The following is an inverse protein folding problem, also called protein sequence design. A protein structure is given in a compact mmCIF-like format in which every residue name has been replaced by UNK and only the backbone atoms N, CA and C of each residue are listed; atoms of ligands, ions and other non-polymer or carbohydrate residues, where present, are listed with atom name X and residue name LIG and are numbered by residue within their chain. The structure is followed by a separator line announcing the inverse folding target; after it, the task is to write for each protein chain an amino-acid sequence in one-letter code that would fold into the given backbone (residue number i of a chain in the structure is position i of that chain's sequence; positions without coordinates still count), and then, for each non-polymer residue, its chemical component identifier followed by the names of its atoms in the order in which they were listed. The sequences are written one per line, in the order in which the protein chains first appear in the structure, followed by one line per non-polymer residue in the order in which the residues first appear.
data_IF_690515658998
#
_entry.id   IF_690515658998
#
_cell.length_a   1.000
_cell.length_b   1.000
_cell.length_c   1.000
_cell.angle_alpha   90.00
_cell.angle_beta   90.00
_cell.angle_gamma   90.00
#
_symmetry.space_group_name_H-M   'P 1'
#
loop_
_entity.id
_entity.type
_entity.pdbx_description
1 polymer ?
#
# COMPACT_ATOMS: atom_id res chain seq x y z
N UNK A 1 2.14 12.36 -4.68
CA UNK A 1 3.54 12.56 -4.83
C UNK A 1 3.75 13.75 -3.41
N UNK A 2 4.60 12.64 -3.29
CA UNK A 2 5.08 13.53 -1.70
C UNK A 2 6.20 13.88 -1.91
N UNK A 3 6.91 15.65 -1.74
CA UNK A 3 7.95 16.21 -1.57
C UNK A 3 8.72 16.21 0.04
N UNK A 4 9.89 16.39 0.08
CA UNK A 4 10.19 16.49 1.42
C UNK A 4 11.61 17.40 1.53
N UNK A 5 12.26 17.82 2.54
CA UNK A 5 13.52 18.90 2.58
C UNK A 5 13.00 20.03 3.63
N UNK A 6 14.78 20.24 4.17
CA UNK A 6 14.32 21.21 4.92
C UNK A 6 13.92 22.84 4.60
N UNK A 7 14.18 23.94 5.18
CA UNK A 7 13.46 24.93 4.70
C UNK A 7 14.98 25.25 3.41
N UNK A 8 14.31 26.23 2.40
CA UNK A 8 16.26 26.21 1.83
C UNK A 8 16.36 25.23 1.15
N UNK A 9 15.80 23.97 1.24
CA UNK A 9 16.61 23.00 0.29
C UNK A 9 16.09 22.47 -1.14
N UNK A 10 15.34 23.83 -1.36
CA UNK A 10 14.59 24.03 -3.21
C UNK A 10 13.47 23.34 -3.21
N UNK A 11 12.54 22.73 -2.57
CA UNK A 11 11.11 22.04 -2.70
C UNK A 11 10.28 22.58 -3.60
N UNK A 12 9.99 24.37 -3.73
CA UNK A 12 8.98 24.80 -3.80
C UNK A 12 9.68 25.05 -5.16
N UNK A 13 11.35 25.33 -5.82
CA UNK A 13 11.89 25.20 -7.34
C UNK A 13 11.53 24.05 -7.65
N UNK A 14 11.66 22.76 -7.02
CA UNK A 14 11.85 21.44 -7.81
C UNK A 14 10.19 21.30 -8.13
N UNK A 15 8.86 22.00 -6.91
CA UNK A 15 7.56 21.76 -7.41
C UNK A 15 7.29 22.28 -8.59
N UNK A 16 7.63 23.39 -9.25
CA UNK A 16 7.70 24.45 -10.03
C UNK A 16 8.17 24.11 -11.06
N UNK A 17 9.33 23.58 -11.15
CA UNK A 17 10.03 22.78 -12.65
C UNK A 17 9.19 21.36 -12.56
N UNK A 18 8.89 20.61 -11.54
CA UNK A 18 7.90 19.32 -12.18
C UNK A 18 6.82 20.13 -12.83
N UNK A 19 5.70 20.96 -12.29
CA UNK A 19 5.04 21.23 -13.00
C UNK A 19 5.15 21.81 -14.46
N UNK A 20 6.27 22.37 -14.79
CA UNK A 20 6.54 22.94 -16.22
C UNK A 20 6.77 21.86 -17.14
N UNK A 21 7.34 20.24 -16.52
CA UNK A 21 7.36 19.34 -17.16
C UNK A 21 6.39 18.60 -17.22
N UNK A 22 5.14 18.52 -16.34
CA UNK A 22 4.10 17.30 -15.77
C UNK A 22 3.86 16.38 -17.19
N UNK A 23 4.00 17.50 -18.21
CA UNK A 23 3.22 16.22 -19.42
C UNK A 23 4.51 15.27 -20.11
N UNK A 24 6.20 15.40 -19.87
CA UNK A 24 6.64 15.02 -19.86
C UNK A 24 7.00 13.55 -19.10
N UNK A 25 6.91 14.16 -17.67
CA UNK A 25 7.12 13.68 -16.77
C UNK A 25 5.78 11.95 -16.63
N UNK A 26 4.75 12.47 -17.15
CA UNK A 26 3.54 11.55 -16.77
C UNK A 26 2.92 11.03 -17.72
N UNK A 27 3.08 11.26 -19.36
CA UNK A 27 2.53 10.32 -20.38
C UNK A 27 2.91 9.01 -20.06
N UNK A 28 1.69 8.09 -20.45
CA UNK A 28 0.58 8.78 -21.50
C UNK A 28 -0.63 8.89 -20.45
N UNK A 29 -0.32 8.98 -19.16
CA UNK A 29 -1.27 9.22 -18.07
C UNK A 29 -1.98 10.60 -18.35
N UNK A 30 -3.11 11.02 -19.32
CA UNK A 30 -3.48 12.60 -18.64
C UNK A 30 -3.88 12.32 -17.09
N UNK A 31 -3.46 13.19 -16.01
CA UNK A 31 -3.71 13.94 -15.09
C UNK A 31 -5.19 14.95 -15.11
N UNK A 32 -6.26 14.52 -14.55
CA UNK A 32 -7.68 15.68 -14.28
C UNK A 32 -6.82 16.72 -13.68
N UNK A 33 -6.24 16.81 -12.82
CA UNK A 33 -5.57 18.17 -12.09
C UNK A 33 -4.32 17.74 -11.03
N UNK A 34 -3.83 18.84 -11.09
CA UNK A 34 -2.94 19.14 -9.61
C UNK A 34 -3.16 19.94 -8.82
N UNK A 35 -3.26 19.25 -7.20
CA UNK A 35 -3.70 20.01 -6.23
C UNK A 35 -2.30 19.50 -5.15
N UNK A 36 -1.83 21.17 -5.24
CA UNK A 36 -0.89 21.68 -4.17
C UNK A 36 -1.21 21.24 -2.87
N UNK A 37 -0.81 20.78 -1.84
CA UNK A 37 -1.43 20.83 -0.66
C UNK A 37 -0.23 21.07 0.69
N UNK A 38 -0.06 22.80 0.84
CA UNK A 38 0.55 23.66 2.38
C UNK A 38 0.03 22.99 3.36
N UNK A 39 0.59 22.78 3.92
CA UNK A 39 -0.17 22.14 5.56
C UNK A 39 -1.61 21.36 5.78
N UNK A 40 -1.51 20.62 6.58
CA UNK A 40 -2.66 19.30 6.48
C UNK A 40 -3.85 19.46 6.39
N UNK A 41 -4.77 21.09 6.14
CA UNK A 41 -5.87 21.35 6.29
C UNK A 41 -6.21 21.21 4.91
N UNK A 42 -5.35 21.23 4.18
CA UNK A 42 -5.03 21.29 2.74
C UNK A 42 -5.11 20.06 2.19
N UNK A 43 -5.30 19.18 3.31
CA UNK A 43 -5.17 17.41 2.55
C UNK A 43 -6.51 16.79 3.01
N UNK A 44 -6.81 17.51 4.26
CA UNK A 44 -8.14 17.05 4.54
C UNK A 44 -9.12 17.66 3.44
N UNK A 45 -9.37 18.82 3.20
CA UNK A 45 -10.19 19.22 2.01
C UNK A 45 -9.40 18.40 0.80
N UNK A 46 -8.30 17.82 0.22
CA UNK A 46 -8.22 17.10 -0.95
C UNK A 46 -8.73 15.82 -0.79
N UNK A 47 -8.35 14.91 0.14
CA UNK A 47 -9.09 13.91 0.28
C UNK A 47 -10.87 13.59 -0.05
N UNK A 48 -11.17 14.59 0.31
CA UNK A 48 -12.69 15.00 0.16
C UNK A 48 -13.51 15.21 -1.42
N UNK A 49 -12.07 15.71 -1.89
CA UNK A 49 -12.55 16.33 -3.17
C UNK A 49 -12.48 15.14 -4.41
N UNK A 50 -11.47 14.22 -4.27
CA UNK A 50 -11.25 13.56 -5.18
C UNK A 50 -12.35 12.03 -5.59
N UNK A 51 -12.39 12.20 -6.71
CA UNK A 51 -13.08 10.86 -7.47
C UNK A 51 -12.05 10.71 -8.30
N UNK A 52 -10.85 10.62 -8.69
CA UNK A 52 -10.04 10.11 -10.05
C UNK A 52 -8.70 10.97 -10.15
N UNK A 53 -8.43 10.82 -11.42
CA UNK A 53 -6.95 10.79 -11.20
C UNK A 53 -6.19 12.26 -10.96
N UNK A 54 -5.41 12.41 -9.87
CA UNK A 54 -5.24 13.97 -9.12
C UNK A 54 -3.35 13.30 -8.81
N UNK A 55 -3.07 14.45 -9.19
CA UNK A 55 -1.70 14.74 -8.54
C UNK A 55 -1.45 15.50 -7.46
N UNK A 56 -2.10 14.67 -6.06
CA UNK A 56 -1.65 15.54 -4.75
C UNK A 56 0.46 15.28 -4.56
N UNK A 57 0.46 16.82 -4.72
CA UNK A 57 1.51 17.16 -3.94
C UNK A 57 1.89 17.69 -2.60
N UNK A 58 2.66 17.38 -1.56
CA UNK A 58 2.52 17.53 -0.24
C UNK A 58 3.35 17.91 -0.05
N UNK A 59 3.94 19.60 0.50
CA UNK A 59 4.83 19.84 0.94
C UNK A 59 5.42 19.88 2.60
N UNK A 60 6.41 19.50 3.29
CA UNK A 60 7.45 19.62 4.46
C UNK A 60 6.38 18.28 5.08
N UNK A 61 6.81 16.95 4.74
CA UNK A 61 5.79 15.81 5.65
C UNK A 61 7.32 15.68 6.49
N UNK A 62 8.47 16.08 6.81
CA UNK A 62 9.29 15.98 7.27
C UNK A 62 9.71 16.24 8.86
N UNK A 63 8.61 17.14 9.31
CA UNK A 63 8.34 17.59 10.58
C UNK A 63 7.87 16.32 11.55
N UNK A 64 7.30 15.38 10.96
CA UNK A 64 6.30 14.16 11.80
C UNK A 64 7.09 12.97 12.09
N UNK A 65 8.54 12.63 11.86
CA UNK A 65 9.38 11.54 12.32
C UNK A 65 9.58 11.24 13.83
N UNK A 66 9.07 12.17 14.71
CA UNK A 66 9.87 12.46 16.15
C UNK A 66 8.66 12.02 17.12
N UNK A 67 7.36 12.02 16.67
CA UNK A 67 6.98 11.81 17.92
C UNK A 67 4.79 10.86 16.97
N UNK A 68 5.06 10.01 17.38
CA UNK A 68 3.35 9.83 16.85
C UNK A 68 2.14 9.76 16.85
N UNK A 69 2.25 11.08 17.45
CA UNK A 69 1.05 11.98 18.10
C UNK A 69 1.42 13.71 17.22
N UNK A 70 2.78 14.09 16.74
CA UNK A 70 2.46 15.51 16.05
C UNK A 70 2.11 15.52 14.50
N UNK A 71 1.74 14.10 13.95
CA UNK A 71 0.85 14.42 12.77
C UNK A 71 -0.56 13.51 13.19
N UNK A 72 -1.47 14.38 12.40
CA UNK A 72 -2.98 13.53 12.09
C UNK A 72 -2.54 12.48 11.33
N UNK A 73 -3.93 11.42 11.55
CA UNK A 73 -4.16 10.37 10.76
C UNK A 73 -3.73 10.06 8.88
N UNK A 74 -4.09 11.39 9.06
CA UNK A 74 -4.52 11.87 7.34
C UNK A 74 -3.13 11.71 6.73
N UNK A 75 -2.10 12.84 7.11
CA UNK A 75 -1.12 12.53 6.37
C UNK A 75 -0.14 11.66 6.43
N UNK A 76 0.03 10.49 7.50
CA UNK A 76 0.11 9.38 7.40
C UNK A 76 -0.07 8.58 5.94
N UNK A 77 -1.48 8.27 5.96
CA UNK A 77 -2.42 8.31 5.00
C UNK A 77 -1.83 8.00 3.95
N UNK A 78 -1.71 9.72 2.82
CA UNK A 78 -1.55 9.89 1.98
C UNK A 78 -0.03 9.41 1.62
N UNK A 79 1.13 9.46 2.62
CA UNK A 79 2.10 9.15 2.50
C UNK A 79 2.45 7.86 2.34
N UNK A 80 1.48 6.92 2.60
CA UNK A 80 1.61 5.62 2.72
C UNK A 80 0.85 5.02 1.08
N UNK A 81 0.21 5.58 0.36
CA UNK A 81 -0.31 5.43 -0.44
C UNK A 81 0.42 6.52 -1.81
N UNK A 82 1.15 7.19 -1.56
CA UNK A 82 1.77 7.89 -2.67
C UNK A 82 2.44 7.07 -3.16
N UNK A 83 2.23 7.00 -4.78
CA UNK A 83 3.45 5.81 -5.79
C UNK A 83 4.79 7.12 -5.59
N UNK A 84 4.93 8.07 -5.23
CA UNK A 84 6.07 9.02 -5.49
C UNK A 84 6.42 10.23 -4.48
N UNK A 85 7.77 9.73 -3.75
CA UNK A 85 8.06 10.34 -2.71
C UNK A 85 9.57 11.36 -3.35
N UNK A 86 9.62 12.34 -3.02
CA UNK A 86 11.00 12.82 -3.41
C UNK A 86 11.51 13.84 -1.89
N UNK A 87 12.38 13.27 -1.90
CA UNK A 87 13.83 13.49 -0.65
C UNK A 87 14.55 14.67 -1.21
N UNK A 88 15.04 15.74 -0.45
CA UNK A 88 15.60 16.73 -0.81
C UNK A 88 16.52 16.87 0.54
N UNK A 89 17.92 17.61 0.46
CA UNK A 89 18.41 17.56 1.53
C UNK A 89 18.07 18.12 2.56
N UNK A 90 18.19 17.36 3.81
CA UNK A 90 17.51 17.51 4.71
C UNK A 90 18.90 17.28 6.18
N UNK A 91 19.77 17.81 6.54
CA UNK A 91 20.75 17.74 7.30
C UNK A 91 20.39 17.56 8.74
N UNK A 92 19.12 18.47 9.28
CA UNK A 92 18.81 18.06 10.52
C UNK A 92 17.41 17.13 10.47
N UNK A 93 17.32 15.85 9.52
CA UNK A 93 16.56 14.76 9.74
C UNK A 93 16.82 13.88 9.30
N UNK A 94 18.25 13.59 9.66
CA UNK A 94 18.67 12.19 8.99
C UNK A 94 17.80 10.53 9.41
N UNK A 95 17.98 10.87 10.85
CA UNK A 95 17.30 10.07 11.38
C UNK A 95 16.08 9.65 10.98
N UNK A 96 15.70 10.16 10.37
CA UNK A 96 13.67 9.90 9.78
C UNK A 96 14.08 9.88 8.52
N UNK A 97 14.88 10.52 7.57
CA UNK A 97 15.35 9.03 6.53
C UNK A 97 15.58 8.14 6.48
N UNK A 98 16.78 8.39 7.63
CA UNK A 98 17.01 6.49 7.86
C UNK A 98 15.66 5.66 8.31
N UNK A 99 14.47 6.41 9.27
CA UNK A 99 13.78 5.35 9.74
C UNK A 99 12.42 5.43 8.70
N UNK A 100 12.45 5.97 7.18
CA UNK A 100 11.64 6.04 6.45
C UNK A 100 12.21 4.82 5.00
N UNK A 101 13.91 4.86 5.42
CA UNK A 101 14.29 3.64 4.72
C UNK A 101 14.03 2.58 4.93
N UNK A 102 14.08 2.42 6.32
CA UNK A 102 13.61 1.31 7.00
C UNK A 102 12.29 0.65 6.58
N UNK A 103 11.38 1.77 6.46
CA UNK A 103 9.63 1.24 6.25
C UNK A 103 9.65 1.01 4.55
N UNK A 104 10.16 1.48 3.85
CA UNK A 104 10.34 1.44 2.55
C UNK A 104 10.88 0.58 1.88
N UNK A 105 11.95 -0.02 2.66
CA UNK A 105 13.03 -1.14 1.76
C UNK A 105 13.39 -2.18 2.85
N UNK A 106 12.55 -2.59 3.44
CA UNK A 106 12.97 -3.64 4.50
C UNK A 106 13.80 -4.91 4.04
N UNK A 107 14.68 -5.05 4.23
CA UNK A 107 15.23 -5.87 4.02
C UNK A 107 17.19 -6.17 4.22
N UNK A 108 17.93 -6.69 4.25
CA UNK A 108 19.29 -6.98 4.57
C UNK A 108 19.87 -6.11 3.73
N UNK A 109 20.85 -4.96 4.01
CA UNK A 109 21.62 -4.28 2.97
C UNK A 109 20.93 -2.98 1.87
N UNK A 110 19.28 -3.60 2.16
CA UNK A 110 18.61 -2.53 1.31
C UNK A 110 18.70 -0.50 1.38
N UNK A 111 18.26 -0.64 3.40
CA UNK A 111 18.84 0.39 4.00
C UNK A 111 19.95 1.22 3.75
N UNK A 112 20.91 0.58 3.65
CA UNK A 112 22.27 0.66 3.02
C UNK A 112 22.22 1.56 2.03
N UNK A 113 21.91 0.85 1.17
CA UNK A 113 21.66 1.37 -1.04
C UNK A 113 20.75 2.47 -0.64
N UNK A 114 19.80 2.47 -0.26
CA UNK A 114 19.04 3.34 0.12
C UNK A 114 19.49 4.95 1.15
N UNK A 115 20.48 4.93 1.98
CA UNK A 115 20.97 5.68 2.36
C UNK A 115 22.10 6.78 1.76
N UNK A 116 23.28 5.34 0.96
CA UNK A 116 24.20 5.88 -0.24
C UNK A 116 23.62 6.60 -1.24
N UNK A 117 22.49 6.39 -1.80
CA UNK A 117 21.90 6.26 -2.86
C UNK A 117 20.61 8.01 -2.28
N UNK A 118 20.50 8.42 -1.29
CA UNK A 118 20.30 10.02 -0.99
C UNK A 118 21.32 10.41 -0.60
N UNK A 119 22.44 10.08 0.26
CA UNK A 119 23.67 11.02 0.05
C UNK A 119 24.26 11.78 -1.23
N UNK A 120 24.31 10.39 -2.19
CA UNK A 120 24.67 10.55 -3.22
C UNK A 120 23.57 11.80 -4.43
N UNK A 121 22.47 11.27 -4.32
CA UNK A 121 21.76 12.15 -5.11
C UNK A 121 21.55 13.57 -4.29
N UNK A 122 21.66 13.76 -3.20
CA UNK A 122 22.16 14.70 -2.44
C UNK A 122 22.87 15.88 -2.13
N UNK A 123 23.87 15.08 -2.40
CA UNK A 123 25.71 15.81 -2.82
C UNK A 123 25.53 17.16 -3.02
N UNK A 124 24.57 17.42 -3.92
CA UNK A 124 25.11 18.86 -5.15
C UNK A 124 23.55 19.96 -4.55
N UNK A 125 23.56 20.91 -4.00
CA UNK A 125 22.60 21.66 -4.15
C UNK A 125 21.56 21.54 -4.50
N UNK A 126 20.27 21.75 -4.35
CA UNK A 126 19.17 21.68 -4.78
C UNK A 126 19.18 20.05 -5.03
N UNK A 127 19.53 19.19 -5.05
CA UNK A 127 20.18 17.56 -5.21
C UNK A 127 18.84 17.26 -4.62
N UNK A 128 17.86 16.02 -5.13
CA UNK A 128 16.88 15.01 -4.56
C UNK A 128 16.69 13.66 -5.25
N UNK A 129 16.50 13.20 -3.81
CA UNK A 129 15.94 11.35 -5.13
C UNK A 129 14.38 11.33 -4.93
N UNK A 130 14.26 10.62 -6.03
CA UNK A 130 13.16 10.47 -6.39
C UNK A 130 12.77 9.04 -6.12
N UNK A 131 11.65 8.85 -5.08
CA UNK A 131 11.51 7.20 -4.59
C UNK A 131 10.45 6.65 -4.94
N UNK A 132 10.39 5.60 -6.65
CA UNK A 132 9.36 4.85 -7.34
C UNK A 132 8.77 4.45 -6.61
N UNK A 133 7.49 4.44 -5.62
CA UNK A 133 6.90 2.92 -5.07
C UNK A 133 5.84 2.79 -6.44
N UNK A 134 5.56 2.83 -7.11
CA UNK A 134 4.55 2.42 -7.89
C UNK A 134 4.82 0.84 -8.45
N UNK A 135 3.36 0.18 -8.04
CA UNK A 135 3.65 -1.13 -7.95
C UNK A 135 4.09 -2.22 -9.44
N UNK A 136 4.40 -1.40 -10.46
CA UNK A 136 4.59 -1.74 -11.34
C UNK A 136 6.02 -1.62 -11.48
N UNK A 137 6.82 -0.55 -10.89
CA UNK A 137 7.93 0.05 -10.93
C UNK A 137 9.16 -1.29 -10.63
N UNK A 138 9.64 -1.65 -11.65
CA UNK A 138 11.04 -3.00 -11.03
C UNK A 138 11.70 -2.42 -10.14
N UNK A 139 11.92 -3.38 -9.00
CA UNK A 139 12.83 -3.14 -8.25
C UNK A 139 14.20 -1.95 -7.98
N UNK A 140 14.54 -2.43 -9.18
CA UNK A 140 16.44 -1.78 -9.21
C UNK A 140 16.17 -0.33 -10.51
N UNK A 141 14.73 -0.04 -10.50
CA UNK A 141 14.58 1.55 -10.84
C UNK A 141 14.15 2.34 -10.06
N UNK A 142 13.63 1.79 -8.41
CA UNK A 142 13.28 2.38 -7.60
C UNK A 142 13.45 3.93 -6.74
N UNK A 143 14.81 4.04 -7.16
CA UNK A 143 15.63 5.23 -6.92
C UNK A 143 16.19 5.69 -8.09
N UNK A 144 15.90 7.00 -8.00
CA UNK A 144 16.10 8.17 -9.34
C UNK A 144 16.54 9.46 -8.89
N UNK A 145 17.51 10.26 -10.10
CA UNK A 145 17.81 11.60 -9.85
C UNK A 145 17.90 11.76 -11.17
N UNK A 146 17.87 13.19 -11.17
CA UNK A 146 17.76 14.19 -12.67
C UNK A 146 16.66 13.16 -13.72
N UNK A 147 15.25 13.35 -13.26
CA UNK A 147 14.27 12.84 -14.13
C UNK A 147 13.76 13.97 -14.73
N UNK A 148 14.67 15.00 -15.33
CA UNK A 148 13.71 15.81 -16.03
C UNK A 148 14.42 16.06 -17.54
N UNK A 149 13.55 16.28 -18.69
CA UNK A 149 13.94 16.51 -20.21
C UNK A 149 15.74 17.13 -20.08
N UNK A 150 16.46 16.47 -20.91
CA UNK A 150 17.76 17.33 -21.06
C UNK A 150 18.41 17.15 -19.77
N UNK A 151 18.41 15.90 -18.97
CA UNK A 151 19.30 15.44 -17.92
C UNK A 151 19.89 13.93 -18.20
N UNK A 152 20.54 13.14 -17.93
CA UNK A 152 21.04 11.85 -18.01
C UNK A 152 20.45 11.40 -16.52
N UNK A 153 18.93 10.81 -16.49
CA UNK A 153 18.65 9.77 -15.99
C UNK A 153 19.41 9.03 -14.39
N UNK A 154 19.62 9.23 -13.29
CA UNK A 154 20.74 8.43 -12.77
C UNK A 154 19.48 7.64 -11.68
N UNK A 155 20.35 5.96 -12.03
CA UNK A 155 19.48 4.89 -11.41
C UNK A 155 19.86 4.56 -10.31
N UNK A 156 19.55 4.61 -9.10
CA UNK A 156 20.68 3.51 -7.86
C UNK A 156 20.46 2.15 -7.60
N UNK A 157 21.02 1.69 -8.44
CA UNK A 157 20.61 -0.22 -8.19
C UNK A 157 21.42 -0.78 -7.43
N UNK A 158 20.80 -1.92 -6.22
CA UNK A 158 21.81 -2.15 -5.74
C UNK A 158 23.03 -2.92 -5.93
N UNK A 159 24.13 -2.99 -5.24
CA UNK A 159 25.46 -3.91 -5.91
C UNK A 159 25.25 -5.74 -5.61
N UNK A 160 24.89 -6.70 -7.03
CA UNK A 160 24.79 -7.65 -6.64
C UNK A 160 26.05 -7.93 -6.48
N UNK A 161 25.94 -9.18 -5.09
CA UNK A 161 26.99 -10.24 -4.30
C UNK A 161 27.66 -10.70 -5.86
N UNK A 162 28.55 -10.73 -5.28
CA UNK A 162 29.77 -11.79 -6.42
C UNK A 162 29.16 -12.80 -6.48
N UNK A 163 28.63 -13.53 -6.44
CA UNK A 163 27.50 -14.85 -6.66
C UNK A 163 26.72 -14.67 -7.53
N UNK A 164 25.92 -13.68 -7.69
CA UNK A 164 25.34 -13.58 -9.03
C UNK A 164 25.35 -13.52 -10.13
N UNK A 165 26.73 -12.35 -10.43
CA UNK A 165 27.20 -12.30 -11.42
C UNK A 165 27.74 -13.56 -12.33
N UNK A 166 28.15 -14.67 -11.74
CA UNK A 166 28.26 -16.12 -12.58
C UNK A 166 27.17 -16.99 -13.00
N UNK A 167 26.40 -16.57 -12.21
CA UNK A 167 25.13 -17.79 -12.95
C UNK A 167 24.45 -16.61 -14.77
N UNK A 168 24.55 -15.20 -14.23
CA UNK A 168 24.44 -14.51 -15.57
C UNK A 168 25.36 -14.26 -16.54
N UNK A 169 26.58 -15.05 -16.78
CA UNK A 169 27.74 -14.85 -17.53
C UNK A 169 27.52 -16.44 -18.20
N UNK A 170 27.09 -17.08 -18.04
CA UNK A 170 26.65 -18.61 -18.17
C UNK A 170 25.74 -18.55 -19.91
N UNK A 171 25.02 -17.57 -19.53
CA UNK A 171 23.17 -17.44 -20.32
C UNK A 171 23.20 -16.15 -21.37
N UNK A 172 24.81 -15.78 -21.62
CA UNK A 172 24.85 -15.07 -22.87
C UNK A 172 25.19 -15.80 -24.29
N UNK A 173 25.87 -16.68 -23.88
CA UNK A 173 26.29 -17.63 -25.42
C UNK A 173 25.71 -18.43 -25.77
N UNK A 174 24.71 -18.44 -26.30
CA UNK A 174 24.16 -19.45 -27.60
C UNK A 174 22.52 -19.09 -27.65
N UNK A 175 22.59 -17.82 -28.45
CA UNK A 175 21.66 -18.65 -29.91
C UNK A 175 21.29 -16.90 -30.59
N UNK A 176 21.42 -17.51 -32.18
CA UNK A 176 21.44 -16.22 -33.02
C UNK A 176 20.16 -15.85 -32.99
N UNK A 177 19.69 -14.49 -33.69
CA UNK A 177 18.27 -14.01 -33.89
C UNK A 177 17.92 -14.50 -34.94
N UNK A 178 16.69 -15.41 -34.87
CA UNK A 178 15.66 -15.28 -36.32
C UNK A 178 14.51 -14.57 -35.49
N UNK A 179 13.60 -13.51 -35.98
CA UNK A 179 12.42 -12.89 -35.85
C UNK A 179 11.30 -13.77 -36.22
N UNK A 180 10.67 -14.00 -35.60
CA UNK A 180 9.13 -14.70 -36.10
C UNK A 180 8.43 -13.68 -35.06
N UNK A 181 7.67 -13.14 -35.88
CA UNK A 181 5.96 -12.68 -35.23
C UNK A 181 5.23 -13.45 -34.79
N UNK A 182 5.25 -13.46 -33.32
CA UNK A 182 3.66 -13.87 -32.69
C UNK A 182 2.40 -13.21 -32.69
N UNK A 183 1.77 -13.93 -33.17
CA UNK A 183 -0.08 -13.04 -33.00
C UNK A 183 -0.15 -12.58 -31.84
N UNK A 184 -1.30 -11.72 -31.39
CA UNK A 184 -0.99 -10.46 -30.78
C UNK A 184 -1.56 -11.71 -29.14
N UNK A 185 -0.72 -11.56 -28.35
CA UNK A 185 -1.15 -13.23 -27.02
C UNK A 185 -2.42 -11.76 -25.68
N UNK A 186 -3.75 -12.25 -26.07
CA UNK A 186 -4.70 -12.00 -24.67
C UNK A 186 -3.93 -11.75 -23.53
N UNK A 187 -3.84 -10.70 -23.19
CA UNK A 187 -3.30 -10.41 -21.43
C UNK A 187 -3.99 -11.56 -20.71
N UNK A 188 -4.19 -12.03 -20.02
CA UNK A 188 -4.57 -12.91 -18.96
C UNK A 188 -3.63 -12.24 -17.80
N UNK A 189 -4.88 -11.22 -17.11
CA UNK A 189 -4.18 -10.78 -15.80
C UNK A 189 -3.44 -11.42 -14.79
N UNK A 190 -2.39 -10.66 -14.20
CA UNK A 190 -1.86 -11.46 -13.26
C UNK A 190 -2.12 -12.30 -12.55
N UNK A 191 -1.58 -13.72 -12.50
CA UNK A 191 -2.24 -15.17 -11.72
C UNK A 191 -1.45 -14.73 -10.28
N UNK A 192 -2.92 -15.05 -9.89
CA UNK A 192 -2.60 -14.49 -7.68
C UNK A 192 -1.36 -15.14 -7.60
N UNK A 193 -0.86 -14.50 -6.58
CA UNK A 193 0.15 -15.45 -5.94
C UNK A 193 -0.28 -16.85 -5.20
N UNK A 194 0.50 -17.77 -5.33
CA UNK A 194 -0.33 -18.79 -4.58
C UNK A 194 -0.14 -18.61 -2.89
N UNK A 195 -0.02 -17.74 -2.31
CA UNK A 195 -0.35 -17.09 -1.22
C UNK A 195 -1.97 -16.17 -0.87
N UNK A 196 -2.01 -15.73 -2.02
CA UNK A 196 -3.20 -15.31 -2.31
C UNK A 196 -4.16 -15.96 -2.62
N UNK A 197 -4.06 -16.92 -3.48
CA UNK A 197 -5.07 -18.39 -3.93
C UNK A 197 -5.12 -18.89 -2.45
N UNK A 198 -4.53 -19.14 -1.58
CA UNK A 198 -4.98 -20.20 -0.14
C UNK A 198 -5.66 -19.14 0.54
N UNK A 199 -5.49 -18.07 0.46
CA UNK A 199 -6.06 -17.26 1.54
C UNK A 199 -7.41 -17.00 0.72
N UNK A 200 -7.56 -16.68 -0.30
CA UNK A 200 -9.04 -16.51 -1.32
C UNK A 200 -9.63 -17.67 -1.09
N UNK A 201 -9.18 -19.20 -1.06
CA UNK A 201 -9.86 -20.33 -1.39
C UNK A 201 -10.48 -20.37 0.38
N UNK A 202 -9.56 -20.08 1.23
CA UNK A 202 -10.18 -19.85 2.80
C UNK A 202 -11.50 -18.84 3.17
N UNK A 203 -11.51 -17.52 2.59
CA UNK A 203 -12.22 -16.57 2.79
C UNK A 203 -13.74 -17.33 1.60
N UNK A 204 -13.46 -18.13 0.83
CA UNK A 204 -14.58 -18.62 -0.15
C UNK A 204 -15.78 -19.67 0.76
N UNK A 205 -14.66 -20.40 1.77
CA UNK A 205 -15.00 -21.48 2.56
C UNK A 205 -15.93 -21.02 3.46
N UNK A 206 -15.46 -19.48 3.97
CA UNK A 206 -15.84 -18.66 5.17
C UNK A 206 -17.45 -18.06 4.81
N UNK A 207 -17.23 -17.77 3.58
CA UNK A 207 -18.62 -17.11 2.49
C UNK A 207 -19.68 -18.10 2.51
N UNK A 208 -19.64 -19.26 2.45
CA UNK A 208 -20.33 -20.85 2.81
C UNK A 208 -20.83 -20.65 3.82
N UNK A 209 -20.28 -20.58 4.95
CA UNK A 209 -20.45 -20.32 6.72
C UNK A 209 -22.28 -19.45 6.89
N UNK A 210 -23.01 -19.68 6.95
CA UNK A 210 -24.42 -19.46 6.79
C UNK A 210 -24.54 -18.04 8.52
N UNK A 211 -23.42 -18.82 9.66
CA UNK A 211 -23.19 -18.04 10.97
C UNK A 211 -21.83 -18.17 11.14
N UNK A 212 -21.52 -17.17 12.20
CA UNK A 212 -20.12 -17.09 12.54
C UNK A 212 -20.25 -18.28 14.30
N UNK A 213 -21.21 -18.28 14.44
CA UNK A 213 -21.73 -19.62 14.97
C UNK A 213 -22.01 -20.78 15.01
N UNK A 214 -22.36 -21.36 13.69
CA UNK A 214 -22.23 -22.19 12.96
C UNK A 214 -21.09 -23.35 13.93
N UNK A 215 -21.18 -24.48 13.19
CA UNK A 215 -20.36 -25.77 13.78
C UNK A 215 -19.38 -25.73 12.45
N UNK A 216 -19.88 -25.60 11.35
CA UNK A 216 -19.31 -25.57 9.76
C UNK A 216 -17.62 -24.05 9.98
N UNK A 217 -18.40 -22.79 10.70
CA UNK A 217 -17.66 -22.13 10.97
C UNK A 217 -16.47 -22.39 12.07
N UNK A 218 -16.92 -22.96 12.94
CA UNK A 218 -15.91 -23.21 14.17
C UNK A 218 -14.92 -24.09 13.56
N UNK A 219 -15.28 -25.42 12.93
CA UNK A 219 -14.66 -26.20 12.13
C UNK A 219 -13.34 -25.44 11.34
N UNK A 220 -13.98 -24.82 10.62
CA UNK A 220 -13.13 -23.77 9.81
C UNK A 220 -11.83 -23.10 10.17
N UNK A 221 -12.37 -22.21 11.29
CA UNK A 221 -11.87 -21.57 11.98
C UNK A 221 -10.53 -22.21 12.89
N UNK A 222 -11.00 -23.61 13.26
CA UNK A 222 -9.73 -24.21 14.15
C UNK A 222 -8.65 -25.32 13.14
N UNK A 223 -9.38 -25.05 11.81
CA UNK A 223 -8.21 -25.51 10.71
C UNK A 223 -7.45 -24.53 10.12
N UNK A 224 -7.97 -23.25 10.33
CA UNK A 224 -7.12 -22.07 9.65
C UNK A 224 -5.76 -22.19 10.19
N UNK A 225 -4.71 -21.65 9.37
CA UNK A 225 -3.41 -21.19 9.27
C UNK A 225 -3.11 -19.60 10.33
N UNK A 226 -2.33 -19.73 10.75
CA UNK A 226 -1.42 -18.45 11.84
C UNK A 226 -2.32 -17.15 10.58
N UNK A 227 -1.97 -17.42 9.74
CA UNK A 227 -1.59 -16.19 8.38
C UNK A 227 -2.79 -16.12 7.84
N UNK A 228 -3.52 -17.17 7.85
CA UNK A 228 -5.27 -16.99 7.14
C UNK A 228 -6.07 -16.30 8.58
N UNK A 229 -5.78 -16.83 9.33
CA UNK A 229 -6.17 -15.61 10.79
C UNK A 229 -5.96 -14.52 10.80
N UNK A 230 -4.63 -14.56 10.84
CA UNK A 230 -4.42 -12.93 10.57
C UNK A 230 -4.97 -12.16 9.23
N UNK A 231 -5.03 -12.61 7.94
CA UNK A 231 -4.86 -12.35 6.99
C UNK A 231 -6.44 -11.73 6.99
N UNK A 232 -7.82 -12.56 8.03
CA UNK A 232 -9.13 -12.32 8.09
C UNK A 232 -9.02 -11.30 9.11
N UNK A 233 -8.82 -11.03 10.34
CA UNK A 233 -8.71 -10.02 10.86
C UNK A 233 -8.20 -8.82 10.57
N UNK A 234 -7.12 -8.72 9.43
CA UNK A 234 -6.18 -7.10 8.93
C UNK A 234 -7.57 -7.28 7.54
N UNK A 235 -8.35 -7.90 7.12
CA UNK A 235 -9.48 -7.63 6.22
C UNK A 235 -10.93 -7.08 6.80
N UNK A 236 -10.45 -7.33 7.85
CA UNK A 236 -11.80 -6.84 8.66
C UNK A 236 -11.61 -5.52 9.18
N UNK A 237 -10.41 -5.30 9.97
CA UNK A 237 -10.00 -3.78 9.94
C UNK A 237 -9.95 -3.10 8.82
N UNK A 238 -9.91 -3.52 7.39
CA UNK A 238 -9.65 -2.88 6.33
C UNK A 238 -11.38 -2.35 5.81
N UNK A 239 -12.12 -2.99 6.35
CA UNK A 239 -13.77 -3.03 6.19
C UNK A 239 -14.10 -1.70 6.81
N UNK A 240 -13.74 -1.91 8.49
CA UNK A 240 -13.95 -1.33 9.64
C UNK A 240 -13.35 0.16 9.34
N UNK A 241 -12.04 0.14 8.77
CA UNK A 241 -11.32 1.62 8.41
C UNK A 241 -11.84 2.64 7.26
N UNK A 242 -12.69 1.68 6.44
CA UNK A 242 -13.20 1.95 5.58
C UNK A 242 -12.17 2.14 4.13
N UNK A 243 -11.56 1.13 4.02
CA UNK A 243 -10.01 1.19 3.85
C UNK A 243 -10.39 0.61 1.61
N UNK A 244 -11.54 -0.16 1.93
CA UNK A 244 -12.11 -0.61 0.92
C UNK A 244 -13.28 0.07 0.14
N UNK A 245 -13.20 0.67 -1.01
CA UNK A 245 -14.05 0.74 -1.58
C UNK A 245 -15.51 -0.09 -1.83
N UNK A 246 -15.94 -0.04 -0.94
CA UNK A 246 -17.59 -1.22 -0.69
C UNK A 246 -18.61 0.50 -0.31
N UNK A 247 -19.61 0.00 -1.45
CA UNK A 247 -20.67 0.87 -1.52
C UNK A 247 -22.19 -0.14 -1.16
N UNK A 248 -22.99 0.79 -0.47
CA UNK A 248 -24.45 0.11 0.01
C UNK A 248 -24.44 -0.57 1.17
N UNK A 249 -26.05 -1.41 1.13
CA UNK A 249 -26.67 -1.81 2.09
C UNK A 249 -26.19 -3.33 2.69
N UNK A 250 -24.99 -3.92 1.79
CA UNK A 250 -23.74 -4.57 1.78
C UNK A 250 -23.12 -4.66 2.63
N UNK A 251 -22.59 -3.36 2.91
CA UNK A 251 -20.99 -2.98 3.72
C UNK A 251 -22.16 -2.43 5.28
N UNK A 252 -22.97 -2.41 5.52
CA UNK A 252 -23.61 -2.77 7.28
C UNK A 252 -23.50 -4.13 8.00
N UNK A 253 -23.75 -5.02 6.98
CA UNK A 253 -23.71 -6.28 7.38
C UNK A 253 -22.49 -6.65 7.24
N UNK A 254 -21.30 -6.23 6.14
CA UNK A 254 -19.69 -6.77 6.43
C UNK A 254 -19.73 -5.86 7.36
N UNK A 255 -19.98 -4.88 8.40
CA UNK A 255 -19.26 -3.94 9.34
C UNK A 255 -19.46 -4.70 10.13
N UNK A 256 -20.85 -5.29 10.82
CA UNK A 256 -21.07 -6.12 11.80
C UNK A 256 -20.64 -7.22 12.24
N UNK A 257 -20.21 -7.97 10.43
CA UNK A 257 -19.21 -9.20 11.11
C UNK A 257 -17.75 -8.67 10.97
N UNK A 258 -17.03 -7.85 10.83
CA UNK A 258 -15.90 -7.03 10.77
C UNK A 258 -15.62 -6.96 12.32
N UNK A 259 -16.71 -5.88 12.72
CA UNK A 259 -16.46 -5.88 14.26
C UNK A 259 -16.22 -7.28 15.11
N UNK A 260 -17.15 -8.44 14.75
CA UNK A 260 -16.71 -9.21 15.42
C UNK A 260 -15.41 -9.95 15.22
N UNK A 261 -14.68 -9.88 14.01
CA UNK A 261 -13.62 -10.31 13.28
C UNK A 261 -12.25 -9.52 14.17
N UNK A 262 -12.59 -7.96 14.30
CA UNK A 262 -11.45 -7.27 14.75
C UNK A 262 -11.47 -7.36 16.22
N UNK A 263 -12.30 -8.11 17.11
CA UNK A 263 -11.83 -8.20 18.76
C UNK A 263 -10.75 -9.11 18.69
N UNK A 264 -9.93 -9.46 17.78
CA UNK A 264 -9.09 -10.73 17.85
C UNK A 264 -7.85 -9.84 17.63
N UNK A 265 -7.72 -8.32 16.81
CA UNK A 265 -7.13 -7.45 17.10
C UNK A 265 -5.57 -7.20 17.77
N UNK A 266 -6.20 -7.52 19.37
CA UNK A 266 -4.95 -7.16 20.06
C UNK A 266 -3.71 -8.34 20.03
N UNK A 267 -4.18 -9.27 19.21
CA UNK A 267 -3.75 -10.43 19.15
C UNK A 267 -2.53 -10.44 17.85
N UNK A 268 -1.48 -10.36 18.41
CA UNK A 268 -0.16 -10.30 17.15
C UNK A 268 0.11 -11.74 16.59
N UNK A 269 -0.81 -12.67 17.25
CA UNK A 269 -0.42 -13.73 17.15
C UNK A 269 -1.40 -14.83 15.95
N UNK A 270 -1.35 -15.52 15.48
CA UNK A 270 -2.91 -16.79 15.17
C UNK A 270 -3.19 -17.28 16.06
N UNK A 271 -2.47 -17.84 17.14
CA UNK A 271 -3.15 -19.08 18.31
C UNK A 271 -4.06 -17.74 18.94
N UNK A 272 -3.68 -16.68 19.19
CA UNK A 272 -4.45 -15.63 20.19
C UNK A 272 -5.45 -15.22 19.34
N UNK A 273 -5.69 -14.82 18.09
CA UNK A 273 -6.71 -14.69 16.86
C UNK A 273 -7.35 -15.38 16.90
N UNK A 274 -7.19 -17.14 16.68
CA UNK A 274 -8.11 -18.19 16.86
C UNK A 274 -8.65 -18.70 18.30
N UNK A 275 -7.95 -18.30 19.73
CA UNK A 275 -8.79 -17.92 20.56
C UNK A 275 -9.86 -17.24 20.99
N UNK A 276 -9.61 -15.79 20.38
CA UNK A 276 -10.73 -15.00 20.60
C UNK A 276 -11.63 -14.84 19.66
N UNK A 277 -11.61 -15.91 18.17
CA UNK A 277 -12.80 -15.84 17.25
C UNK A 277 -13.31 -17.29 18.11
N UNK A 278 -12.99 -18.06 18.74
CA UNK A 278 -13.54 -19.11 19.38
C UNK A 278 -13.89 -18.28 20.70
N UNK A 279 -13.85 -17.64 21.63
CA UNK A 279 -14.12 -17.39 23.09
C UNK A 279 -15.17 -16.67 23.34
N UNK A 280 -15.66 -15.79 22.50
CA UNK A 280 -16.90 -14.69 23.07
C UNK A 280 -18.25 -15.23 22.97
N UNK A 281 -18.66 -16.10 24.07
CA UNK A 281 -19.90 -16.60 23.90
C UNK A 281 -20.72 -16.73 25.87
N UNK A 282 -20.32 -15.55 26.63
CA UNK A 282 -20.53 -15.15 27.87
C UNK A 282 -21.34 -14.03 28.30
N UNK A 283 -21.96 -13.25 27.56
CA UNK A 283 -22.77 -11.96 27.46
C UNK A 283 -23.62 -11.38 26.06
N UNK A 284 -24.50 -11.05 26.08
CA UNK A 284 -25.60 -10.32 25.22
C UNK A 284 -25.37 -10.50 23.88
N UNK A 285 -26.07 -10.98 23.48
CA UNK A 285 -25.83 -11.14 21.60
C UNK A 285 -26.43 -9.59 20.66
N UNK A 286 -26.05 -10.31 19.57
CA UNK A 286 -25.27 -9.01 17.94
C UNK A 286 -26.97 -9.82 17.54
N UNK A 287 -27.47 -8.42 16.97
CA UNK A 287 -28.86 -8.68 16.32
C UNK A 287 -28.54 -9.84 15.01
N UNK A 288 -29.93 -10.32 15.33
CA UNK A 288 -29.88 -11.42 13.36
C UNK A 288 -29.69 -10.63 12.39
N UNK A 289 -28.75 -11.06 11.39
CA UNK A 289 -29.25 -10.11 9.90
C UNK A 289 -30.50 -10.61 9.52
N UNK A 290 -31.52 -9.47 9.68
CA UNK A 290 -32.83 -9.76 9.11
C UNK A 290 -32.89 -10.21 7.68
N UNK A 291 -34.02 -10.72 7.47
CA UNK A 291 -34.93 -11.05 6.10
C UNK A 291 -35.02 -9.43 5.08
N UNK A 292 -34.98 -9.59 3.82
CA UNK A 292 -35.60 -8.87 3.37
C UNK A 292 -37.57 -8.80 3.69
N UNK A 293 -37.91 -7.63 4.02
CA UNK A 293 -39.30 -7.68 4.09
C UNK A 293 -39.83 -7.90 2.91
N UNK A 294 -40.98 -9.19 3.06
CA UNK A 294 -41.78 -9.51 2.45
C UNK A 294 -42.31 -11.31 2.38
N UNK A 295 -42.90 -11.53 3.84
CA UNK A 295 -43.53 -12.67 3.40
C UNK A 295 -44.33 -12.48 4.75
N UNK A 296 -45.32 -12.41 5.04
CA UNK A 296 -46.49 -12.73 6.34
C UNK A 296 -46.44 -13.96 6.27
N UNK A 297 -45.97 -14.46 7.72
CA UNK A 297 -46.61 -15.93 7.96
C UNK A 297 -47.89 -15.88 8.49
N UNK A 298 -48.86 -15.61 8.43
CA UNK A 298 -50.38 -16.31 9.12
C UNK A 298 -49.86 -17.22 10.10
N UNK A 299 -50.28 -16.61 11.57
CA UNK A 299 -50.59 -17.53 12.59
C UNK A 299 -51.39 -18.89 12.47
N UNK A 300 -51.25 -19.68 12.78
CA UNK A 300 -52.29 -20.91 13.47
C UNK A 300 -53.02 -20.48 14.12
N UNK A 301 -54.26 -20.35 14.18
CA UNK A 301 -55.30 -20.60 15.26
C UNK A 301 -55.57 -22.18 15.83
N UNK A 302 -55.59 -21.95 16.71
CA UNK A 302 -55.79 -23.56 17.25
C UNK A 302 -54.62 -23.78 18.85
#
# INVERSE_FOLDING_TARGET
MCVSGCTGSGKTKWVLRMLANLDTLVAPAHISGVLYCYGEEAVKRAAKACGGRLLLVLDDLMVGMRVPHLFTRELRIARNNAHYLVLLRNPAGALQVRSLGIQLFPGPGALHHFLEAYDDATADPFGYLLIDMHPTTRPLMRLKTHIYPGQLTVVYAPRASAATQQQQKKSITKQPQQQQQQPPQKHRGPRPSKYISRNLAFFKLLSKCRSARGRAYRKLVRSATGEQLLCLVESALNILRSRVPLRGKHLDGLRAQAQHDACARPTRSGHGARRVLLRQQTGRGVPSVGRPPGQRRSAPSG
#
